data_IF_415513225341
#
_entry.id   IF_415513225341
#
_cell.length_a   1.000
_cell.length_b   1.000
_cell.length_c   1.000
_cell.angle_alpha   90.00
_cell.angle_beta   90.00
_cell.angle_gamma   90.00
#
_symmetry.space_group_name_H-M   'P 1'
#
loop_
_entity.id
_entity.type
_entity.pdbx_description
1 polymer ?
#
# COMPACT_ATOMS: atom_id res chain seq x y z
N UNK A 1 35.90 -25.63 -57.21
CA UNK A 1 35.31 -25.25 -56.24
C UNK A 1 34.85 -25.94 -55.34
N UNK A 2 35.24 -26.76 -54.79
CA UNK A 2 36.11 -26.78 -54.20
C UNK A 2 35.27 -26.16 -52.25
N UNK A 3 35.95 -26.77 -51.07
CA UNK A 3 36.45 -28.04 -50.95
C UNK A 3 35.75 -28.68 -49.78
N UNK A 4 35.53 -29.90 -49.32
CA UNK A 4 36.04 -30.59 -48.25
C UNK A 4 35.61 -30.47 -46.89
N UNK A 5 34.48 -31.31 -46.19
CA UNK A 5 35.15 -32.06 -45.17
C UNK A 5 33.98 -33.62 -45.22
N UNK A 6 34.38 -34.28 -45.86
CA UNK A 6 34.01 -36.17 -45.52
C UNK A 6 34.86 -35.93 -44.69
N UNK A 7 34.93 -37.15 -43.58
CA UNK A 7 35.59 -38.73 -43.36
C UNK A 7 34.84 -39.38 -42.28
N UNK A 8 33.58 -40.61 -42.47
CA UNK A 8 33.49 -41.43 -41.40
C UNK A 8 34.26 -42.54 -40.89
N UNK A 9 34.49 -43.04 -40.16
CA UNK A 9 34.70 -44.47 -39.83
C UNK A 9 34.26 -44.79 -38.29
N UNK A 10 33.22 -46.15 -38.69
CA UNK A 10 33.16 -47.53 -38.72
C UNK A 10 33.78 -47.97 -37.70
N UNK A 11 33.19 -48.32 -36.90
CA UNK A 11 33.39 -49.99 -36.69
C UNK A 11 31.94 -50.82 -35.31
N UNK A 12 31.42 -51.75 -35.72
CA UNK A 12 30.86 -52.54 -35.22
C UNK A 12 31.38 -53.33 -33.83
N UNK A 13 30.18 -53.11 -32.71
CA UNK A 13 30.61 -54.72 -32.17
C UNK A 13 28.97 -54.99 -31.59
N UNK A 14 28.30 -56.45 -31.71
CA UNK A 14 27.28 -56.70 -31.01
C UNK A 14 27.51 -56.88 -29.58
N UNK A 15 25.86 -56.68 -29.20
CA UNK A 15 25.48 -57.74 -27.62
C UNK A 15 26.04 -58.89 -27.25
N UNK A 16 26.36 -59.24 -26.14
CA UNK A 16 25.90 -59.93 -25.19
C UNK A 16 26.13 -59.80 -23.66
N UNK A 17 25.11 -60.21 -23.32
CA UNK A 17 24.45 -59.64 -21.78
C UNK A 17 25.63 -60.56 -20.68
N UNK A 18 25.68 -59.71 -19.63
CA UNK A 18 25.40 -59.92 -18.19
C UNK A 18 25.10 -59.15 -17.00
N UNK A 19 24.15 -59.41 -16.34
CA UNK A 19 23.39 -59.05 -15.06
C UNK A 19 24.36 -58.74 -14.08
N UNK A 20 24.36 -57.73 -13.59
CA UNK A 20 24.66 -57.65 -11.95
C UNK A 20 24.40 -55.96 -11.56
N UNK A 21 23.51 -55.89 -11.15
CA UNK A 21 23.31 -54.46 -10.00
C UNK A 21 24.34 -53.68 -9.32
N UNK A 22 24.39 -52.63 -9.59
CA UNK A 22 24.80 -51.86 -8.13
C UNK A 22 24.30 -50.39 -8.61
N UNK A 23 23.52 -49.76 -7.92
CA UNK A 23 22.89 -47.97 -7.94
C UNK A 23 24.08 -47.44 -7.71
N UNK A 24 24.20 -46.14 -8.99
CA UNK A 24 24.85 -44.87 -8.38
C UNK A 24 23.84 -43.67 -8.83
N UNK A 25 23.95 -43.19 -8.33
CA UNK A 25 22.92 -41.48 -8.57
C UNK A 25 23.52 -40.84 -9.38
N UNK A 26 22.68 -40.01 -10.26
CA UNK A 26 23.30 -39.17 -11.27
C UNK A 26 23.55 -37.63 -10.89
N UNK A 27 24.51 -36.84 -11.34
CA UNK A 27 24.28 -35.55 -10.77
C UNK A 27 23.30 -34.37 -11.67
N UNK A 28 23.39 -33.20 -10.77
CA UNK A 28 22.16 -32.32 -11.57
C UNK A 28 23.08 -31.64 -11.91
N UNK A 29 22.46 -30.59 -13.30
CA UNK A 29 22.43 -29.90 -14.22
C UNK A 29 22.51 -28.68 -13.84
N UNK A 30 24.24 -27.65 -14.20
CA UNK A 30 24.08 -26.49 -13.50
C UNK A 30 23.58 -25.58 -14.82
N UNK A 31 22.67 -24.71 -14.40
CA UNK A 31 21.96 -23.69 -15.00
C UNK A 31 22.82 -22.29 -14.67
N UNK A 32 23.42 -22.10 -15.37
CA UNK A 32 24.16 -20.55 -15.95
C UNK A 32 22.66 -19.55 -15.55
N UNK A 33 21.99 -18.88 -14.92
CA UNK A 33 21.12 -17.81 -15.19
C UNK A 33 22.33 -16.34 -15.06
N UNK A 34 22.37 -15.92 -16.08
CA UNK A 34 23.07 -14.31 -15.73
C UNK A 34 22.07 -13.35 -15.12
N UNK A 35 23.08 -12.94 -13.62
CA UNK A 35 22.37 -12.11 -12.84
C UNK A 35 22.97 -10.95 -12.98
N UNK A 36 21.88 -9.90 -13.13
CA UNK A 36 22.90 -8.57 -13.07
C UNK A 36 23.62 -8.18 -11.80
N UNK A 37 25.26 -7.92 -11.80
CA UNK A 37 26.46 -7.63 -11.24
C UNK A 37 26.12 -6.90 -9.90
N UNK A 38 24.47 -5.66 -10.06
CA UNK A 38 24.02 -4.76 -8.93
C UNK A 38 23.82 -5.19 -8.18
N UNK A 39 23.25 -6.42 -7.94
CA UNK A 39 22.54 -6.99 -6.69
C UNK A 39 23.34 -8.13 -5.74
N UNK A 40 24.41 -8.46 -6.63
CA UNK A 40 25.17 -9.32 -5.97
C UNK A 40 26.33 -8.64 -5.24
N UNK A 41 26.88 -7.55 -5.46
CA UNK A 41 27.92 -6.37 -4.97
C UNK A 41 26.78 -6.00 -3.72
N UNK A 42 25.66 -6.05 -3.28
CA UNK A 42 24.89 -5.77 -2.03
C UNK A 42 25.47 -7.23 -1.38
N UNK A 43 24.55 -8.38 -1.87
CA UNK A 43 24.27 -9.30 -0.79
C UNK A 43 25.94 -9.74 -0.75
N UNK A 44 26.96 -9.76 -1.39
CA UNK A 44 28.18 -10.20 -1.05
C UNK A 44 28.81 -9.22 -0.38
N UNK A 45 28.74 -8.27 0.19
CA UNK A 45 28.71 -6.49 1.09
C UNK A 45 28.29 -7.33 2.36
N UNK A 46 27.15 -8.10 2.65
CA UNK A 46 26.25 -8.47 3.27
C UNK A 46 26.97 -9.57 4.20
N UNK A 47 27.69 -10.61 3.70
CA UNK A 47 28.77 -11.27 4.08
C UNK A 47 29.63 -11.06 4.95
N UNK A 48 30.19 -9.84 4.10
CA UNK A 48 31.21 -9.40 4.88
C UNK A 48 30.63 -8.54 6.32
N UNK A 49 29.82 -8.13 6.68
CA UNK A 49 29.14 -7.70 7.08
C UNK A 49 28.73 -8.16 8.80
N UNK A 50 28.41 -9.30 8.15
CA UNK A 50 28.16 -10.62 9.25
C UNK A 50 29.51 -10.92 9.89
N UNK A 51 30.28 -11.06 9.29
CA UNK A 51 32.21 -11.60 9.62
C UNK A 51 32.43 -10.72 10.35
N UNK A 52 31.66 -9.01 10.69
CA UNK A 52 32.34 -8.19 11.68
C UNK A 52 32.43 -8.93 13.49
N UNK A 53 31.26 -9.83 13.32
CA UNK A 53 32.04 -10.44 15.04
C UNK A 53 33.05 -11.38 15.12
N UNK A 54 33.49 -11.84 13.91
CA UNK A 54 34.56 -12.56 13.94
C UNK A 54 35.85 -11.53 13.96
N UNK A 55 35.48 -10.36 13.33
CA UNK A 55 36.61 -9.32 13.61
C UNK A 55 36.93 -9.22 14.87
N UNK A 56 35.75 -8.58 15.70
CA UNK A 56 35.62 -8.40 17.80
C UNK A 56 36.64 -9.43 18.13
N UNK A 57 36.53 -10.78 17.73
CA UNK A 57 37.25 -11.53 18.26
C UNK A 57 39.17 -11.43 18.38
N UNK A 58 39.50 -10.67 17.17
CA UNK A 58 40.72 -9.66 16.77
C UNK A 58 41.03 -8.48 16.77
N UNK A 59 40.46 -7.98 17.84
CA UNK A 59 41.02 -6.84 18.36
C UNK A 59 41.85 -6.50 19.77
N UNK A 60 43.31 -5.86 19.58
CA UNK A 60 43.98 -5.94 20.66
C UNK A 60 43.28 -5.22 21.81
N UNK A 61 43.69 -5.47 22.87
CA UNK A 61 43.44 -4.39 23.82
C UNK A 61 44.28 -3.49 24.00
N UNK A 62 43.75 -1.98 24.60
CA UNK A 62 44.84 -0.86 24.31
C UNK A 62 45.84 -1.61 24.96
N UNK A 63 47.44 -0.50 24.41
CA UNK A 63 48.59 -0.19 24.62
C UNK A 63 49.57 -1.40 24.56
N UNK A 64 49.65 -1.55 23.15
CA UNK A 64 51.39 -1.14 22.61
C UNK A 64 51.48 -0.57 21.75
N UNK A 65 52.16 0.10 21.35
CA UNK A 65 52.89 0.42 19.98
C UNK A 65 53.61 -0.05 19.92
N UNK A 66 54.55 -0.65 18.57
CA UNK A 66 55.36 -1.28 18.82
C UNK A 66 54.52 -3.02 18.19
N UNK A 67 54.32 -3.86 16.80
CA UNK A 67 55.22 -3.50 15.61
C UNK A 67 53.98 -3.07 14.48
N UNK A 68 54.06 -2.53 13.86
CA UNK A 68 53.57 -1.71 12.31
C UNK A 68 53.32 -2.68 11.35
N UNK A 69 51.92 -3.68 11.40
CA UNK A 69 52.13 -3.97 9.64
C UNK A 69 51.37 -3.27 8.81
N UNK A 70 52.46 -2.85 8.26
CA UNK A 70 51.91 -1.24 7.32
C UNK A 70 50.45 -1.09 6.72
N UNK A 71 50.06 -2.55 6.07
CA UNK A 71 48.95 -2.72 4.89
C UNK A 71 47.76 -3.04 5.68
N UNK A 72 47.64 -3.73 7.12
CA UNK A 72 46.23 -4.70 7.44
C UNK A 72 45.54 -3.03 8.20
N UNK A 73 44.09 -2.76 7.32
CA UNK A 73 43.36 -1.55 7.74
C UNK A 73 43.04 -1.97 9.06
N UNK A 74 42.82 -1.20 10.43
CA UNK A 74 42.23 -1.33 11.85
C UNK A 74 40.68 -1.96 11.48
N UNK A 75 39.93 -1.56 10.58
CA UNK A 75 38.88 -2.45 10.18
C UNK A 75 38.43 -2.84 8.36
N UNK A 76 38.63 -4.22 8.07
CA UNK A 76 38.33 -4.35 6.89
C UNK A 76 37.51 -4.52 6.46
N UNK A 77 36.98 -3.52 5.13
CA UNK A 77 35.53 -3.13 4.96
C UNK A 77 35.26 -1.98 4.75
N UNK A 78 35.68 -1.02 4.98
CA UNK A 78 35.35 -0.02 5.56
C UNK A 78 36.13 0.97 4.28
N UNK A 79 36.20 1.81 3.90
CA UNK A 79 36.76 3.37 2.76
C UNK A 79 38.14 3.56 3.63
N UNK A 80 39.10 3.49 3.04
CA UNK A 80 40.21 3.69 3.71
C UNK A 80 40.59 5.34 3.95
N UNK A 81 39.91 6.52 3.41
CA UNK A 81 39.63 7.79 3.48
C UNK A 81 38.16 8.35 3.17
N UNK A 82 37.58 8.63 4.34
CA UNK A 82 36.40 9.27 4.18
C UNK A 82 36.66 11.01 4.12
N UNK A 83 35.82 11.64 3.45
CA UNK A 83 35.78 13.23 3.24
C UNK A 83 37.23 13.41 2.59
N UNK A 84 37.53 12.66 1.68
CA UNK A 84 38.73 12.85 1.01
C UNK A 84 40.34 13.29 1.62
N UNK A 85 39.83 13.36 3.17
CA UNK A 85 40.96 14.04 3.82
C UNK A 85 41.13 13.03 5.38
N UNK A 86 39.84 12.39 5.93
CA UNK A 86 40.25 11.53 7.27
C UNK A 86 40.19 10.51 7.08
N UNK A 87 41.88 9.66 7.25
CA UNK A 87 42.16 8.70 7.36
C UNK A 87 41.25 7.44 8.61
N UNK A 88 41.18 6.45 8.06
CA UNK A 88 40.77 5.51 9.26
C UNK A 88 41.40 5.28 10.83
N UNK A 89 42.57 6.46 11.04
CA UNK A 89 43.47 6.21 12.41
C UNK A 89 43.36 7.78 12.77
N UNK A 90 42.69 8.36 12.18
CA UNK A 90 41.67 9.72 12.98
C UNK A 90 41.23 9.62 14.22
N UNK A 91 41.32 10.04 14.96
CA UNK A 91 40.82 10.31 16.53
C UNK A 91 39.04 10.35 16.31
N UNK A 92 38.41 11.71 15.56
CA UNK A 92 36.91 11.20 15.58
C UNK A 92 36.39 10.10 14.94
N UNK A 93 37.09 10.12 13.78
CA UNK A 93 37.14 8.22 12.69
C UNK A 93 36.98 7.56 13.80
N UNK A 94 37.85 7.04 14.15
CA UNK A 94 37.96 6.02 14.79
C UNK A 94 37.17 5.57 16.02
N UNK A 95 36.50 6.65 17.01
CA UNK A 95 36.42 6.43 17.91
C UNK A 95 34.39 6.23 17.46
N UNK A 96 34.14 6.78 16.36
CA UNK A 96 32.79 6.75 15.59
C UNK A 96 32.53 5.22 14.76
N UNK A 97 34.19 4.50 14.70
CA UNK A 97 33.82 3.11 14.05
C UNK A 97 33.76 2.32 15.19
N UNK A 98 34.12 2.41 16.20
CA UNK A 98 34.47 1.80 17.39
C UNK A 98 32.99 1.78 18.09
N UNK A 99 32.21 2.40 17.66
CA UNK A 99 30.96 2.78 18.47
C UNK A 99 30.11 2.40 17.54
N UNK A 100 29.94 2.15 16.59
CA UNK A 100 28.79 1.67 15.16
C UNK A 100 29.25 0.36 15.29
N UNK A 101 30.75 -0.27 15.32
CA UNK A 101 30.67 -1.61 15.64
C UNK A 101 30.80 -2.09 16.85
N UNK A 102 29.82 -1.52 17.91
CA UNK A 102 29.54 -2.19 18.97
C UNK A 102 28.26 -2.60 19.24
N UNK A 103 28.19 -3.89 19.58
CA UNK A 103 26.92 -5.20 19.75
C UNK A 103 25.71 -4.82 20.48
N UNK A 104 26.69 -3.96 21.99
CA UNK A 104 24.97 -3.10 22.14
C UNK A 104 24.30 -1.94 21.44
N UNK A 105 24.93 -1.11 20.59
CA UNK A 105 24.30 -0.53 20.21
C UNK A 105 23.51 -0.84 18.87
N UNK A 106 23.71 -1.65 18.29
CA UNK A 106 22.82 -2.30 17.63
C UNK A 106 21.25 -2.54 18.32
N UNK A 107 21.69 -3.50 19.51
CA UNK A 107 20.43 -3.77 20.37
C UNK A 107 19.34 -2.86 20.99
N UNK A 108 20.28 -1.68 21.19
CA UNK A 108 19.56 -0.15 21.97
C UNK A 108 18.87 0.40 20.53
N UNK A 109 19.38 0.52 19.34
CA UNK A 109 18.61 0.80 18.15
C UNK A 109 17.59 0.18 17.84
N UNK A 110 17.42 -1.33 17.76
CA UNK A 110 16.44 -1.80 18.11
C UNK A 110 15.30 -1.67 18.85
N UNK A 111 15.53 -1.70 20.70
CA UNK A 111 14.78 -1.07 21.15
C UNK A 111 14.01 0.26 21.23
N UNK A 112 14.82 1.14 20.34
CA UNK A 112 14.52 2.83 20.48
C UNK A 112 13.25 2.23 19.00
N UNK A 113 13.27 1.45 17.66
CA UNK A 113 12.60 1.41 17.01
C UNK A 113 11.55 0.82 17.67
N UNK A 114 11.48 -0.07 18.44
CA UNK A 114 10.25 -0.56 19.14
C UNK A 114 8.75 -0.10 19.76
N UNK A 115 9.82 0.86 20.69
CA UNK A 115 9.72 1.80 21.52
C UNK A 115 8.21 3.06 20.83
N UNK A 116 9.13 2.86 20.04
CA UNK A 116 8.90 4.23 18.27
C UNK A 116 7.33 3.40 17.64
N UNK A 117 7.15 2.39 17.51
CA UNK A 117 6.18 1.65 17.12
C UNK A 117 4.98 1.57 17.75
N UNK A 118 5.70 1.23 19.46
CA UNK A 118 4.26 1.00 20.27
C UNK A 118 4.06 2.32 20.13
N UNK A 119 4.45 3.99 20.55
CA UNK A 119 4.04 5.43 20.58
C UNK A 119 2.90 5.60 18.81
N UNK A 120 3.41 4.99 17.96
CA UNK A 120 2.55 5.16 16.93
C UNK A 120 1.58 4.43 16.60
N UNK A 121 1.47 2.81 17.27
CA UNK A 121 0.15 2.41 17.65
C UNK A 121 -0.74 2.56 18.96
N UNK A 122 -0.20 3.28 19.62
CA UNK A 122 -0.87 4.19 20.31
C UNK A 122 -1.79 5.35 19.97
N UNK A 123 -1.13 6.09 19.03
CA UNK A 123 -1.57 6.88 18.51
C UNK A 123 -3.21 7.28 18.07
N UNK A 124 -3.90 8.20 19.22
CA UNK A 124 -5.43 8.37 18.36
C UNK A 124 -5.98 8.99 17.66
N UNK A 125 -6.14 8.85 16.43
CA UNK A 125 -6.98 9.81 15.27
C UNK A 125 -8.05 10.74 16.21
N UNK A 126 -8.98 10.26 16.67
CA UNK A 126 -10.45 10.36 16.53
C UNK A 126 -9.96 11.63 17.68
N UNK A 127 -9.46 11.67 18.83
CA UNK A 127 -9.06 12.40 19.52
C UNK A 127 -9.12 13.84 19.28
N UNK A 128 -8.42 14.29 17.76
CA UNK A 128 -8.01 14.96 17.47
C UNK A 128 -9.28 16.02 16.35
N UNK A 129 -10.46 15.28 16.36
CA UNK A 129 -11.68 15.69 15.64
C UNK A 129 -12.91 16.54 16.22
N UNK A 130 -12.91 15.82 17.66
CA UNK A 130 -14.24 16.86 18.29
C UNK A 130 -13.76 18.69 18.16
N UNK A 131 -14.41 19.02 17.31
CA UNK A 131 -14.22 20.75 16.85
C UNK A 131 -14.41 21.51 17.91
N UNK A 132 -13.56 22.27 17.91
CA UNK A 132 -13.16 23.30 18.46
C UNK A 132 -11.87 23.48 18.28
N UNK A 133 -11.65 24.41 16.56
CA UNK A 133 -10.37 25.52 16.37
C UNK A 133 -8.91 25.00 17.08
N UNK A 134 -8.31 24.52 15.85
CA UNK A 134 -6.87 24.63 15.30
C UNK A 134 -6.03 25.22 16.81
N UNK A 135 -5.88 24.11 17.75
CA UNK A 135 -4.80 24.68 18.76
C UNK A 135 -3.63 23.12 18.84
N UNK A 136 -2.80 23.26 18.47
CA UNK A 136 -1.23 22.77 18.67
C UNK A 136 -1.44 22.36 20.27
N UNK A 137 -2.27 22.21 21.24
CA UNK A 137 -2.25 21.70 22.51
C UNK A 137 -2.87 20.99 23.38
N UNK A 138 -1.36 19.77 22.67
CA UNK A 138 -1.45 18.21 23.82
C UNK A 138 -1.70 18.26 25.40
N UNK A 139 -3.36 18.48 26.03
CA UNK A 139 -3.22 18.87 27.30
C UNK A 139 -3.67 17.58 27.59
N UNK A 140 -3.81 16.63 27.31
CA UNK A 140 -3.55 15.28 27.85
C UNK A 140 -2.02 14.81 28.12
N UNK A 141 -2.16 14.09 29.60
CA UNK A 141 -0.76 13.27 29.55
C UNK A 141 -0.24 12.80 28.61
N UNK A 142 -1.11 11.72 28.48
CA UNK A 142 -0.53 10.93 27.66
C UNK A 142 0.30 11.26 25.96
N UNK A 143 -0.78 12.38 25.63
CA UNK A 143 0.05 13.31 24.56
C UNK A 143 1.19 14.24 24.27
N UNK A 144 1.65 14.63 25.36
CA UNK A 144 2.99 15.14 26.06
C UNK A 144 3.81 14.06 26.00
N UNK A 145 3.65 12.83 26.31
CA UNK A 145 4.45 11.72 26.60
C UNK A 145 5.05 11.02 25.06
N UNK A 146 4.15 10.90 24.51
CA UNK A 146 4.13 11.09 23.28
C UNK A 146 4.87 11.17 22.11
N UNK A 147 4.52 12.68 22.23
CA UNK A 147 5.37 14.16 21.68
C UNK A 147 6.73 13.83 22.36
N UNK A 148 6.88 13.78 23.69
CA UNK A 148 8.21 13.60 23.76
C UNK A 148 9.03 12.60 23.76
N UNK A 149 8.39 11.58 23.53
CA UNK A 149 9.11 9.84 23.11
C UNK A 149 9.73 10.11 21.50
N UNK A 150 8.82 10.78 20.76
CA UNK A 150 8.39 10.89 19.54
C UNK A 150 10.27 11.80 19.24
N UNK A 151 10.25 12.93 19.71
CA UNK A 151 11.37 14.00 19.83
C UNK A 151 12.62 13.17 20.15
N UNK A 152 12.62 12.58 21.38
CA UNK A 152 13.67 11.62 21.66
C UNK A 152 14.31 10.53 20.63
N UNK A 153 13.21 9.66 19.92
CA UNK A 153 13.36 8.80 18.95
C UNK A 153 13.75 9.35 17.47
N UNK A 154 13.46 10.67 17.20
CA UNK A 154 13.87 11.71 16.12
C UNK A 154 15.48 11.99 16.71
N UNK A 155 15.43 12.59 17.43
CA UNK A 155 17.04 13.05 18.16
C UNK A 155 18.11 11.67 17.60
N UNK A 156 17.51 10.39 18.36
CA UNK A 156 18.38 9.33 18.86
C UNK A 156 19.05 8.96 17.75
N UNK A 157 18.20 8.80 15.91
CA UNK A 157 18.51 8.46 14.98
C UNK A 157 18.92 9.72 14.38
N UNK A 158 18.98 10.94 14.72
CA UNK A 158 19.47 12.05 14.02
C UNK A 158 21.14 11.51 14.49
N UNK A 159 21.26 11.63 15.17
CA UNK A 159 22.82 11.43 15.89
C UNK A 159 23.27 10.40 15.40
N UNK A 160 22.98 9.16 15.49
CA UNK A 160 23.17 7.81 14.95
C UNK A 160 23.81 7.95 13.19
N UNK A 161 22.61 8.71 12.60
CA UNK A 161 22.68 9.13 11.43
C UNK A 161 24.21 9.66 11.03
N UNK A 162 23.94 11.18 12.17
CA UNK A 162 25.09 11.71 11.83
C UNK A 162 27.01 10.59 12.48
N UNK A 163 26.63 10.12 13.41
CA UNK A 163 27.95 9.35 13.53
C UNK A 163 28.28 8.30 12.48
N UNK A 164 27.39 7.41 12.08
CA UNK A 164 27.49 6.93 10.36
C UNK A 164 28.41 7.49 9.66
N UNK A 165 27.63 9.10 8.88
CA UNK A 165 28.50 9.92 8.15
C UNK A 165 30.00 10.05 8.45
N UNK A 166 30.04 10.36 9.57
CA UNK A 166 31.35 10.93 9.96
C UNK A 166 32.45 9.51 10.17
N UNK A 167 31.73 7.82 10.68
CA UNK A 167 32.39 6.51 10.45
C UNK A 167 32.89 6.29 8.73
N UNK A 168 31.82 6.78 7.77
CA UNK A 168 31.87 5.89 6.76
C UNK A 168 31.86 6.80 5.44
N UNK A 169 32.30 8.15 6.07
CA UNK A 169 31.67 9.27 4.76
C UNK A 169 30.54 9.68 4.13
N UNK A 170 30.26 10.59 2.99
CA UNK A 170 28.83 10.77 2.56
C UNK A 170 28.80 10.86 1.35
N UNK A 171 30.17 10.84 0.50
CA UNK A 171 30.11 10.84 -0.73
C UNK A 171 31.49 9.52 -1.15
N UNK A 172 31.15 8.40 -1.61
CA UNK A 172 32.47 7.05 -2.47
C UNK A 172 31.78 6.21 -1.98
N UNK A 173 33.23 5.02 -3.25
CA UNK A 173 32.48 3.95 -3.01
C UNK A 173 33.06 3.14 -1.46
N UNK A 174 31.80 2.75 -0.89
CA UNK A 174 31.80 2.05 0.54
C UNK A 174 31.32 3.56 1.14
N UNK A 175 31.02 4.55 0.91
CA UNK A 175 30.01 5.24 1.94
C UNK A 175 28.75 5.48 2.21
N UNK A 176 28.57 5.96 3.39
CA UNK A 176 27.02 6.24 3.70
C UNK A 176 25.60 6.06 2.83
N UNK A 177 26.05 7.00 1.88
CA UNK A 177 25.16 7.26 1.15
C UNK A 177 25.18 6.22 -0.59
N UNK A 178 26.10 5.28 -0.59
CA UNK A 178 26.25 4.23 -1.70
C UNK A 178 25.14 2.84 -1.08
N UNK A 179 24.72 2.37 0.02
CA UNK A 179 24.11 1.54 0.44
C UNK A 179 22.34 2.11 0.64
N UNK A 180 21.88 1.20 -0.58
CA UNK A 180 20.19 1.77 -0.84
C UNK A 180 19.66 2.40 0.81
N UNK A 181 19.37 1.04 1.57
CA UNK A 181 18.75 1.10 3.22
C UNK A 181 19.29 2.36 4.11
N UNK A 182 20.80 2.40 4.16
CA UNK A 182 21.06 3.90 4.12
C UNK A 182 20.54 5.13 4.25
N UNK A 183 20.33 4.84 2.61
CA UNK A 183 19.63 6.13 1.92
C UNK A 183 18.20 6.00 2.35
N UNK A 184 17.24 5.05 2.70
CA UNK A 184 16.28 5.48 3.17
C UNK A 184 16.08 5.55 4.54
N UNK A 185 17.01 5.23 5.39
CA UNK A 185 17.15 5.76 6.63
C UNK A 185 17.17 7.66 6.69
N UNK A 186 18.12 7.63 6.30
CA UNK A 186 18.35 9.37 5.74
C UNK A 186 17.26 9.56 5.23
N UNK A 187 16.69 9.26 4.49
CA UNK A 187 15.22 10.13 4.08
C UNK A 187 14.46 10.18 5.07
N UNK A 188 14.29 9.26 5.72
CA UNK A 188 13.40 9.43 6.97
C UNK A 188 13.62 10.72 8.44
N UNK A 189 15.30 10.61 8.61
CA UNK A 189 15.80 11.54 9.36
C UNK A 189 15.32 12.66 8.44
N UNK A 190 15.49 13.03 7.67
CA UNK A 190 15.73 14.20 6.07
C UNK A 190 13.87 14.62 6.68
N UNK A 191 12.84 13.96 6.03
CA UNK A 191 11.72 13.63 6.62
C UNK A 191 11.05 14.26 7.43
N UNK A 192 12.19 13.88 9.02
CA UNK A 192 11.44 14.42 10.21
C UNK A 192 11.92 15.83 10.54
N UNK A 193 12.87 15.82 10.12
CA UNK A 193 13.81 17.15 10.20
C UNK A 193 13.09 18.37 9.82
N UNK A 194 12.65 18.19 8.43
CA UNK A 194 11.91 19.48 7.83
C UNK A 194 10.01 19.57 8.31
N UNK A 195 9.83 18.46 8.79
CA UNK A 195 8.45 18.66 9.66
C UNK A 195 8.86 19.15 11.07
N UNK A 196 10.11 19.37 11.37
CA UNK A 196 10.38 20.45 12.54
C UNK A 196 10.98 22.03 11.74
N UNK A 197 11.25 21.91 10.57
CA UNK A 197 12.08 23.41 10.33
C UNK A 197 10.56 24.01 9.60
N UNK A 198 9.86 23.74 9.38
CA UNK A 198 8.23 24.29 8.70
C UNK A 198 7.40 24.79 9.52
N UNK A 199 6.77 25.55 10.30
CA UNK A 199 5.88 26.54 10.83
C UNK A 199 4.71 26.13 9.86
N UNK A 200 3.83 25.39 10.82
CA UNK A 200 2.73 24.88 10.11
C UNK A 200 1.62 26.16 9.61
N UNK A 201 2.14 27.37 9.23
CA UNK A 201 1.25 28.55 8.77
C UNK A 201 1.32 28.49 7.69
N UNK A 202 1.71 27.85 6.93
CA UNK A 202 1.74 27.67 5.05
C UNK A 202 1.14 26.73 4.44
N UNK A 203 1.36 25.06 5.07
CA UNK A 203 0.93 23.48 4.34
C UNK A 203 -0.32 23.21 5.50
N UNK A 204 -0.81 22.18 4.90
CA UNK A 204 -1.05 21.35 5.84
C UNK A 204 -0.52 19.96 6.06
N UNK A 205 0.33 20.20 7.31
CA UNK A 205 1.28 19.27 7.53
C UNK A 205 1.10 18.04 7.83
N UNK A 206 -0.37 17.87 7.51
CA UNK A 206 -1.00 16.19 7.25
C UNK A 206 -0.27 15.15 6.66
N UNK A 207 0.16 14.85 5.53
CA UNK A 207 0.52 14.51 4.50
C UNK A 207 2.09 14.20 5.12
N UNK A 208 2.84 15.68 5.93
CA UNK A 208 4.19 14.92 6.29
C UNK A 208 4.14 13.93 7.94
N UNK A 209 3.10 14.23 8.40
CA UNK A 209 2.68 13.05 9.91
C UNK A 209 2.43 12.00 9.45
N UNK A 210 2.05 11.46 8.39
CA UNK A 210 2.12 9.97 7.54
C UNK A 210 3.04 9.50 7.41
N UNK A 211 4.39 10.13 6.70
CA UNK A 211 5.79 10.18 6.65
C UNK A 211 6.06 9.43 7.85
N UNK A 212 5.86 9.56 9.26
CA UNK A 212 5.78 8.63 10.61
C UNK A 212 5.71 7.75 10.32
N UNK A 213 4.62 7.22 9.48
CA UNK A 213 4.85 5.25 9.58
C UNK A 213 5.55 4.85 8.51
N UNK A 214 6.69 5.09 8.16
CA UNK A 214 7.73 4.76 7.25
C UNK A 214 8.90 4.35 8.50
N UNK A 215 8.83 4.95 9.76
CA UNK A 215 9.90 4.68 10.81
C UNK A 215 10.05 3.15 10.91
N UNK A 216 8.95 2.31 11.12
CA UNK A 216 9.30 0.98 11.15
C UNK A 216 10.11 0.10 9.67
N UNK A 217 9.78 0.99 8.74
CA UNK A 217 10.58 0.07 8.12
C UNK A 217 12.37 0.30 8.11
N UNK A 218 12.63 1.02 9.03
CA UNK A 218 14.19 0.85 9.46
C UNK A 218 14.68 -0.01 10.24
N UNK A 219 13.82 -1.32 10.72
CA UNK A 219 14.06 -2.46 11.31
C UNK A 219 14.73 -3.45 10.23
N UNK A 220 14.08 -3.21 9.23
CA UNK A 220 14.87 -3.68 7.67
C UNK A 220 16.42 -3.78 7.54
N UNK A 221 17.02 -2.34 7.90
CA UNK A 221 17.95 -2.16 7.70
C UNK A 221 19.27 -2.84 8.98
N UNK A 222 18.26 -3.20 10.26
CA UNK A 222 18.76 -4.13 11.49
C UNK A 222 18.66 -5.17 11.08
N UNK A 223 17.90 -5.40 10.73
CA UNK A 223 17.36 -7.21 10.51
C UNK A 223 18.15 -8.19 9.67
N UNK A 224 18.96 -8.48 9.21
CA UNK A 224 19.86 -8.93 7.84
C UNK A 224 18.96 -9.99 7.10
N UNK A 225 17.81 -10.81 7.92
CA UNK A 225 17.06 -11.83 7.46
C UNK A 225 15.98 -11.18 7.28
N UNK A 226 15.47 -9.74 7.33
CA UNK A 226 14.08 -8.98 6.78
C UNK A 226 14.82 -8.49 5.75
N UNK A 227 16.01 -7.94 5.67
CA UNK A 227 16.76 -7.52 4.61
C UNK A 227 16.91 -8.86 3.38
N UNK A 228 16.76 -9.71 3.73
CA UNK A 228 17.48 -10.73 2.63
C UNK A 228 15.94 -11.25 1.83
N UNK A 229 15.01 -11.31 2.99
CA UNK A 229 13.68 -11.69 2.21
C UNK A 229 12.95 -10.50 1.63
N UNK A 230 12.95 -9.34 1.98
CA UNK A 230 12.40 -8.09 1.28
C UNK A 230 13.30 -8.26 -0.20
N UNK A 231 14.52 -8.84 -0.53
CA UNK A 231 15.32 -8.38 -1.57
C UNK A 231 15.08 -9.62 -2.19
N UNK A 232 14.81 -10.97 -1.76
CA UNK A 232 13.82 -12.12 -2.63
C UNK A 232 13.04 -11.60 -3.23
N UNK A 233 11.97 -10.87 -2.65
CA UNK A 233 10.86 -10.40 -3.00
C UNK A 233 10.73 -9.66 -3.96
N UNK A 234 11.58 -8.40 -4.32
CA UNK A 234 11.85 -7.34 -4.98
C UNK A 234 12.18 -8.04 -6.46
N UNK A 235 13.22 -9.27 -6.53
CA UNK A 235 13.62 -9.58 -7.24
C UNK A 235 12.95 -10.60 -7.93
N UNK A 236 11.65 -11.11 -7.32
CA UNK A 236 10.93 -11.23 -8.15
C UNK A 236 9.62 -10.65 -8.88
N UNK A 237 9.42 -9.63 -8.62
CA UNK A 237 9.17 -8.63 -9.12
C UNK A 237 9.17 -8.07 -10.62
N UNK A 238 9.90 -8.33 -10.79
CA UNK A 238 10.51 -8.45 -12.87
C UNK A 238 9.56 -9.06 -13.61
N UNK A 239 10.03 -10.46 -13.06
CA UNK A 239 9.14 -11.77 -13.98
C UNK A 239 7.70 -11.57 -13.72
N UNK A 240 7.10 -10.92 -12.34
CA UNK A 240 5.76 -10.41 -12.54
C UNK A 240 5.22 -9.68 -13.10
N UNK A 241 5.48 -8.50 -13.49
CA UNK A 241 5.82 -7.34 -14.54
C UNK A 241 5.09 -7.74 -15.95
N UNK A 242 5.58 -9.24 -16.52
CA UNK A 242 5.16 -9.54 -17.82
C UNK A 242 4.05 -9.83 -17.41
N UNK A 243 3.48 -10.90 -16.29
CA UNK A 243 1.88 -11.03 -16.07
C UNK A 243 0.76 -9.83 -15.54
N UNK A 244 1.81 -8.71 -14.87
CA UNK A 244 1.03 -7.41 -14.44
C UNK A 244 0.42 -6.63 -16.01
N UNK A 245 1.30 -6.99 -16.70
CA UNK A 245 1.45 -6.21 -18.36
C UNK A 245 0.51 -6.86 -19.04
N UNK A 246 0.40 -8.52 -19.05
CA UNK A 246 -0.87 -8.80 -19.64
C UNK A 246 -2.46 -8.37 -19.07
N UNK A 247 -2.46 -8.27 -17.75
CA UNK A 247 -3.34 -8.03 -16.55
C UNK A 247 -3.94 -6.96 -17.14
N UNK A 248 -2.91 -5.50 -17.93
CA UNK A 248 -3.20 -4.19 -17.40
C UNK A 248 -3.49 -4.16 -19.11
N UNK A 249 -3.33 -4.74 -20.31
CA UNK A 249 -4.11 -5.23 -21.58
C UNK A 249 -5.89 -5.73 -21.52
N UNK A 250 -5.76 -6.94 -20.70
CA UNK A 250 -7.15 -7.41 -20.41
C UNK A 250 -8.22 -6.10 -19.93
N UNK A 251 -7.93 -5.68 -18.53
CA UNK A 251 -8.07 -4.53 -17.98
C UNK A 251 -8.61 -3.36 -18.91
N UNK A 252 -7.79 -3.06 -19.68
CA UNK A 252 -7.96 -1.75 -20.80
C UNK A 252 -8.91 -2.82 -21.67
N UNK A 253 -8.79 -3.88 -22.67
CA UNK A 253 -10.06 -4.16 -23.45
C UNK A 253 -11.27 -4.49 -23.06
N UNK A 254 -11.25 -4.84 -21.70
CA UNK A 254 -12.61 -5.15 -21.05
C UNK A 254 -13.06 -3.37 -20.51
N UNK A 255 -12.47 -2.98 -20.33
CA UNK A 255 -12.74 -1.66 -19.66
C UNK A 255 -13.55 -0.26 -20.75
N UNK A 256 -12.80 -0.38 -21.82
CA UNK A 256 -13.29 0.38 -23.28
C UNK A 256 -14.45 -0.41 -23.29
N UNK A 257 -15.29 -1.48 -23.39
CA UNK A 257 -16.01 -2.45 -23.58
C UNK A 257 -17.35 -2.25 -22.77
N UNK A 258 -16.98 -2.05 -21.54
CA UNK A 258 -17.62 -1.64 -20.25
C UNK A 258 -18.39 -0.24 -20.78
N UNK A 259 -17.27 0.76 -20.76
CA UNK A 259 -17.44 2.03 -20.61
C UNK A 259 -18.29 2.40 -22.09
N UNK A 260 -18.19 1.45 -23.09
CA UNK A 260 -18.81 1.54 -24.63
C UNK A 260 -20.32 1.01 -24.25
N UNK A 261 -20.04 -0.13 -23.16
CA UNK A 261 -22.20 -0.45 -23.46
C UNK A 261 -22.89 0.06 -22.19
N UNK A 262 -22.00 0.43 -21.03
CA UNK A 262 -22.93 0.38 -19.94
C UNK A 262 -22.61 2.33 -18.81
N UNK A 263 -21.65 2.99 -19.93
CA UNK A 263 -22.12 4.40 -19.70
C UNK A 263 -23.21 5.14 -19.23
N UNK A 264 -23.31 5.73 -17.80
CA UNK A 264 -24.72 6.53 -17.71
C UNK A 264 -25.61 5.08 -17.50
N UNK A 265 -25.93 4.16 -17.41
CA UNK A 265 -26.91 3.20 -16.80
C UNK A 265 -26.77 2.91 -15.82
N UNK A 266 -26.10 2.92 -15.12
CA UNK A 266 -25.58 2.60 -13.69
C UNK A 266 -26.89 3.36 -12.47
N UNK A 267 -26.61 4.96 -13.24
CA UNK A 267 -27.51 6.53 -13.38
C UNK A 267 -28.96 6.39 -12.60
N UNK A 268 -29.63 5.12 -13.46
CA UNK A 268 -30.53 5.37 -13.69
C UNK A 268 -31.58 5.30 -12.21
N UNK A 269 -32.92 5.99 -11.71
CA UNK A 269 -33.47 6.14 -11.02
C UNK A 269 -34.84 6.32 -11.53
N UNK A 270 -35.66 5.29 -10.38
CA UNK A 270 -37.03 6.06 -10.62
C UNK A 270 -38.00 7.29 -9.66
N UNK A 271 -38.25 8.38 -11.24
CA UNK A 271 -38.21 9.25 -9.97
C UNK A 271 -39.76 9.77 -10.28
N UNK A 272 -40.75 10.44 -9.57
CA UNK A 272 -41.61 10.29 -9.16
C UNK A 272 -42.62 11.31 -10.64
N UNK A 273 -43.55 10.62 -10.47
CA UNK A 273 -44.39 11.24 -12.06
C UNK A 273 -46.03 11.56 -11.49
N UNK A 274 -45.78 12.79 -11.33
CA UNK A 274 -46.87 13.23 -10.45
C UNK A 274 -47.45 14.61 -11.32
N UNK A 275 -49.20 14.24 -12.15
CA UNK A 275 -49.46 15.95 -12.96
C UNK A 275 -49.74 17.13 -11.63
N UNK A 276 -48.75 18.15 -12.26
CA UNK A 276 -48.70 19.33 -11.08
C UNK A 276 -50.09 19.88 -11.12
N UNK A 277 -51.08 19.96 -11.64
CA UNK A 277 -52.24 20.14 -11.37
C UNK A 277 -52.88 19.16 -9.80
N UNK A 278 -52.36 18.33 -9.45
CA UNK A 278 -52.98 17.39 -8.29
C UNK A 278 -52.30 17.51 -7.22
N UNK A 279 -50.75 18.23 -6.81
CA UNK A 279 -49.95 18.35 -6.10
C UNK A 279 -50.45 19.93 -5.30
N UNK A 280 -51.22 20.82 -6.10
CA UNK A 280 -51.70 22.62 -5.37
C UNK A 280 -52.85 22.60 -5.04
N UNK A 281 -53.48 21.00 -4.82
CA UNK A 281 -54.85 21.30 -4.07
C UNK A 281 -54.69 20.26 -2.67
N UNK A 282 -53.35 19.90 -2.61
CA UNK A 282 -53.54 19.00 -1.26
C UNK A 282 -52.29 19.81 0.12
N UNK A 283 -52.89 20.35 0.93
CA UNK A 283 -51.91 20.88 2.14
C UNK A 283 -51.05 19.61 2.84
N UNK A 284 -51.37 18.42 2.85
CA UNK A 284 -50.63 17.10 3.44
C UNK A 284 -49.72 17.25 2.73
N UNK A 285 -48.96 17.40 1.53
CA UNK A 285 -47.96 17.41 1.14
C UNK A 285 -46.61 17.74 2.11
N UNK A 286 -46.40 18.67 2.80
CA UNK A 286 -45.18 18.94 3.35
C UNK A 286 -45.07 18.41 4.37
N UNK A 287 -46.17 17.08 4.95
CA UNK A 287 -45.49 16.75 5.99
C UNK A 287 -44.39 15.26 5.73
N UNK A 288 -44.77 14.83 4.27
CA UNK A 288 -44.12 13.63 4.04
C UNK A 288 -42.20 14.00 3.26
N UNK A 289 -41.40 13.51 3.41
CA UNK A 289 -39.72 13.67 3.15
C UNK A 289 -39.99 12.36 1.83
N UNK A 290 -40.58 13.55 0.95
CA UNK A 290 -40.88 13.05 -0.40
C UNK A 290 -39.19 12.92 -1.12
N UNK A 291 -38.62 12.03 -1.20
CA UNK A 291 -37.53 12.08 -1.76
C UNK A 291 -37.37 11.95 -3.84
N UNK A 292 -36.60 12.41 -4.40
CA UNK A 292 -37.18 12.57 -6.00
C UNK A 292 -37.09 11.64 -6.47
N UNK A 293 -36.72 10.70 -6.06
CA UNK A 293 -36.26 9.44 -6.54
C UNK A 293 -36.69 7.88 -5.33
N UNK A 294 -37.21 7.06 -5.60
CA UNK A 294 -37.18 5.38 -5.15
C UNK A 294 -36.10 5.21 -4.75
N UNK A 295 -35.37 5.17 -3.23
CA UNK A 295 -34.67 4.62 -2.35
C UNK A 295 -35.38 3.25 -1.61
N UNK A 296 -34.13 1.85 -2.00
CA UNK A 296 -35.04 0.80 -0.70
C UNK A 296 -34.41 0.70 0.37
N UNK A 297 -35.04 0.20 1.19
CA UNK A 297 -34.54 0.28 2.39
C UNK A 297 -33.25 -0.82 2.54
N UNK A 298 -33.28 -1.78 2.24
CA UNK A 298 -32.46 -2.99 2.11
C UNK A 298 -31.38 -3.01 1.08
N UNK A 299 -31.43 -1.90 0.68
CA UNK A 299 -30.62 -2.16 -0.75
C UNK A 299 -29.83 -0.55 -0.88
N UNK A 300 -28.47 -0.33 -1.47
CA UNK A 300 -27.98 0.97 -1.70
C UNK A 300 -28.46 1.84 -2.76
N UNK A 301 -29.14 1.10 -4.15
CA UNK A 301 -30.22 1.95 -5.18
C UNK A 301 -30.73 0.96 -6.06
N UNK A 302 -31.89 1.77 -6.43
CA UNK A 302 -32.76 0.44 -7.26
C UNK A 302 -32.34 1.38 -8.81
N UNK A 303 -31.71 0.44 -9.50
CA UNK A 303 -31.56 0.67 -10.85
C UNK A 303 -32.59 0.26 -12.44
N UNK A 304 -33.21 1.22 -12.64
CA UNK A 304 -34.27 1.30 -13.62
C UNK A 304 -33.85 1.14 -15.24
N UNK A 305 -34.76 0.19 -16.19
CA UNK A 305 -33.93 0.25 -17.34
C UNK A 305 -35.55 0.83 -18.40
N UNK A 306 -34.93 1.30 -19.00
CA UNK A 306 -35.86 2.55 -20.23
C UNK A 306 -37.16 0.93 -20.60
N UNK A 307 -38.21 1.76 -20.66
CA UNK A 307 -39.35 0.66 -21.22
C UNK A 307 -38.74 -0.06 -22.46
N UNK A 308 -38.13 0.13 -23.25
CA UNK A 308 -37.86 0.25 -24.70
C UNK A 308 -36.55 -0.79 -24.71
N UNK A 309 -35.58 -0.59 -23.59
CA UNK A 309 -34.56 -1.53 -23.45
C UNK A 309 -34.93 -2.53 -22.77
N UNK A 310 -33.92 -3.87 -23.10
CA UNK A 310 -33.83 -5.55 -22.05
C UNK A 310 -33.41 -5.26 -20.88
N UNK A 311 -33.76 -4.67 -20.37
CA UNK A 311 -33.60 -4.33 -19.14
C UNK A 311 -33.90 -5.24 -17.46
N UNK A 312 -33.22 -5.92 -16.83
CA UNK A 312 -34.23 -6.77 -16.32
C UNK A 312 -35.46 -6.21 -15.25
N UNK A 313 -34.78 -4.63 -14.72
CA UNK A 313 -35.35 -4.02 -13.58
C UNK A 313 -36.63 -2.70 -14.33
N UNK A 314 -37.81 -2.78 -14.27
CA UNK A 314 -38.92 -1.93 -14.24
C UNK A 314 -39.65 -0.93 -13.13
N UNK A 315 -39.60 0.55 -13.43
CA UNK A 315 -39.91 1.20 -12.35
C UNK A 315 -41.62 0.43 -12.18
N UNK A 316 -42.22 -0.35 -12.64
CA UNK A 316 -43.52 -1.07 -12.73
C UNK A 316 -43.19 -2.14 -11.72
N UNK A 317 -42.06 -2.89 -11.53
CA UNK A 317 -42.13 -4.23 -10.27
C UNK A 317 -41.21 -3.15 -8.76
N UNK A 318 -41.38 -1.86 -8.83
CA UNK A 318 -41.39 -1.20 -7.28
C UNK A 318 -42.07 -1.91 -6.35
N UNK A 319 -41.85 -2.61 -5.24
CA UNK A 319 -42.39 -3.40 -4.42
C UNK A 319 -43.37 -2.58 -3.67
N UNK A 320 -44.87 -2.52 -3.13
CA UNK A 320 -45.52 -1.74 -2.58
C UNK A 320 -45.43 -1.34 -1.14
N UNK A 321 -45.45 0.46 -1.05
CA UNK A 321 -45.15 0.48 0.45
C UNK A 321 -45.57 -0.19 1.38
N UNK A 322 -44.74 -0.34 2.45
CA UNK A 322 -44.64 -1.06 3.78
C UNK A 322 -44.49 -0.01 4.83
N UNK A 323 -45.59 0.05 5.90
CA UNK A 323 -45.98 0.24 6.90
C UNK A 323 -46.05 -0.05 8.18
N UNK A 324 -45.40 -0.13 9.30
CA UNK A 324 -45.79 -1.22 10.33
C UNK A 324 -45.60 -2.24 10.05
N UNK A 325 -45.12 -3.13 9.20
CA UNK A 325 -45.68 -4.57 8.40
C UNK A 325 -46.92 -4.93 8.00
N UNK A 326 -47.37 -3.67 7.66
CA UNK A 326 -48.56 -3.39 6.77
C UNK A 326 -48.38 -2.85 5.43
N UNK A 327 -48.82 -3.79 4.34
CA UNK A 327 -48.53 -3.44 2.43
C UNK A 327 -50.00 -2.52 2.86
N UNK A 328 -49.19 -1.05 2.22
CA UNK A 328 -50.19 -0.35 1.52
C UNK A 328 -50.96 0.04 0.20
N UNK A 329 -51.88 -0.31 0.28
CA UNK A 329 -52.84 -0.43 -0.89
C UNK A 329 -53.69 0.41 -1.73
N UNK A 330 -53.70 1.87 -0.79
CA UNK A 330 -54.54 2.93 -1.49
C UNK A 330 -54.29 3.91 -2.30
N UNK A 331 -54.64 4.18 -2.99
CA UNK A 331 -54.48 5.56 -3.91
C UNK A 331 -54.06 6.77 -2.75
N UNK A 332 -53.65 7.88 -3.31
CA UNK A 332 -53.72 9.28 -3.05
C UNK A 332 -54.99 9.61 -2.71
N UNK A 333 -56.21 9.69 -4.23
CA UNK A 333 -57.17 9.98 -3.90
C UNK A 333 -58.28 9.69 -3.30
N UNK A 334 -57.74 8.45 -2.52
CA UNK A 334 -59.14 8.47 -1.10
C UNK A 334 -59.01 8.97 -0.08
N UNK A 335 -57.82 10.54 -0.34
CA UNK A 335 -57.94 11.12 0.47
C UNK A 335 -58.92 12.45 0.51
N UNK A 336 -59.99 11.75 0.03
CA UNK A 336 -61.05 13.04 -0.29
C UNK A 336 -61.31 13.79 0.82
N UNK A 337 -61.49 15.13 0.48
CA UNK A 337 -61.26 16.49 1.78
C UNK A 337 -62.38 15.72 2.92
N UNK A 338 -61.76 16.37 4.15
CA UNK A 338 -62.35 16.17 5.03
C UNK A 338 -62.28 15.10 6.41
N UNK A 339 -60.89 13.99 6.31
CA UNK A 339 -60.27 13.08 6.84
C UNK A 339 -59.15 13.81 6.59
N UNK A 340 -59.43 13.76 8.72
CA UNK A 340 -58.30 14.25 9.27
C UNK A 340 -57.47 12.90 9.26
N UNK A 341 -56.25 12.79 9.39
CA UNK A 341 -54.98 11.09 9.20
C UNK A 341 -55.28 10.18 10.06
N UNK A 342 -56.38 10.41 11.14
CA UNK A 342 -57.02 9.58 12.48
C UNK A 342 -58.44 8.43 11.41
N UNK A 343 -58.69 8.68 10.77
CA UNK A 343 -60.12 8.16 10.04
C UNK A 343 -60.03 7.27 8.30
N UNK A 344 -59.02 7.08 8.24
CA UNK A 344 -58.67 6.18 7.09
C UNK A 344 -57.83 4.52 7.57
N UNK A 345 -58.42 3.61 7.85
CA UNK A 345 -57.88 2.58 8.28
C UNK A 345 -56.67 1.76 7.11
N UNK A 346 -55.67 2.47 6.62
CA UNK A 346 -55.07 1.78 5.72
C UNK A 346 -54.27 3.29 5.64
N UNK A 347 -53.13 2.55 4.58
CA UNK A 347 -52.19 3.72 4.49
C UNK A 347 -52.10 3.95 2.22
N UNK A 348 -51.55 4.99 2.36
CA UNK A 348 -51.24 4.88 0.68
C UNK A 348 -49.92 4.22 0.60
N UNK A 349 -49.93 3.83 -1.10
CA UNK A 349 -48.91 3.16 -1.75
C UNK A 349 -48.59 4.43 -2.39
N UNK A 350 -47.42 4.84 -1.71
CA UNK A 350 -46.65 6.00 -2.70
C UNK A 350 -45.36 5.63 -3.40
N UNK A 351 -45.01 3.90 -3.31
CA UNK A 351 -43.86 3.51 -4.60
C UNK A 351 -44.72 3.44 -5.71
N UNK A 352 -45.92 3.69 -5.60
CA UNK A 352 -46.87 3.43 -7.09
C UNK A 352 -46.57 4.57 -7.93
N UNK A 353 -46.37 5.75 -8.06
CA UNK A 353 -45.91 7.27 -8.42
C UNK A 353 -44.56 7.32 -8.83
N UNK A 354 -43.51 6.37 -8.45
CA UNK A 354 -42.23 6.19 -9.22
C UNK A 354 -42.43 5.65 -11.03
N UNK A 355 -42.43 6.08 -11.64
CA UNK A 355 -42.90 5.70 -12.66
C UNK A 355 -42.24 6.09 -14.01
N UNK A 356 -41.21 7.47 -13.75
CA UNK A 356 -40.25 7.75 -14.46
C UNK A 356 -39.20 7.36 -14.15
N UNK A 357 -38.07 6.59 -15.16
CA UNK A 357 -36.74 6.38 -15.23
C UNK A 357 -36.21 7.05 -15.89
N UNK A 358 -34.89 7.91 -14.98
CA UNK A 358 -34.32 8.66 -15.89
C UNK A 358 -32.92 8.81 -14.96
N UNK A 359 -32.12 9.74 -15.64
CA UNK A 359 -30.64 9.08 -14.85
C UNK A 359 -30.79 10.17 -13.85
N UNK A 360 -29.75 10.53 -12.50
CA UNK A 360 -29.73 10.52 -11.59
C UNK A 360 -28.10 11.32 -11.46
N UNK A 361 -27.88 11.91 -10.57
CA UNK A 361 -26.19 12.43 -10.31
C UNK A 361 -25.43 11.58 -10.10
N UNK A 362 -26.11 10.89 -8.96
CA UNK A 362 -25.16 10.01 -8.07
C UNK A 362 -25.29 8.34 -8.61
N UNK A 363 -23.94 7.87 -8.60
CA UNK A 363 -23.91 6.21 -8.84
C UNK A 363 -23.86 5.12 -7.30
N UNK A 364 -24.45 4.30 -7.78
CA UNK A 364 -24.19 3.24 -6.79
C UNK A 364 -23.02 3.31 -5.89
N UNK A 365 -23.49 2.95 -4.38
CA UNK A 365 -21.86 3.00 -3.60
C UNK A 365 -21.21 3.94 -3.41
N UNK A 366 -22.12 5.11 -2.93
CA UNK A 366 -21.42 6.27 -2.97
C UNK A 366 -20.49 6.96 -4.25
N UNK A 367 -20.84 6.56 -5.22
CA UNK A 367 -19.74 6.64 -6.83
C UNK A 367 -19.03 5.85 -6.56
N UNK A 368 -18.66 5.17 -6.18
CA UNK A 368 -17.10 4.27 -6.17
C UNK A 368 -17.48 3.23 -7.38
N UNK A 369 -18.63 2.51 -7.65
CA UNK A 369 -19.08 1.39 -8.73
C UNK A 369 -19.70 2.32 -10.34
N UNK A 370 -18.76 2.47 -11.63
CA UNK A 370 -19.46 3.25 -12.26
C UNK A 370 -18.57 2.52 -13.67
N UNK A 371 -19.15 2.83 -14.72
CA UNK A 371 -18.28 2.92 -16.24
C UNK A 371 -18.40 3.83 -17.06
N UNK A 372 -18.44 5.03 -16.03
CA UNK A 372 -18.49 6.60 -16.85
C UNK A 372 -17.43 7.11 -17.57
N UNK A 373 -16.07 6.56 -16.85
CA UNK A 373 -15.03 6.68 -17.00
C UNK A 373 -14.15 5.61 -17.33
N UNK A 374 -13.07 5.06 -17.78
CA UNK A 374 -12.57 4.46 -18.01
C UNK A 374 -11.82 3.89 -16.33
N UNK A 375 -11.49 4.48 -15.63
CA UNK A 375 -11.04 4.27 -14.52
C UNK A 375 -11.61 3.84 -13.20
N UNK A 376 -12.91 3.99 -13.41
CA UNK A 376 -14.01 3.36 -12.43
C UNK A 376 -14.30 2.27 -13.29
N UNK A 377 -14.42 1.82 -14.96
CA UNK A 377 -14.47 0.47 -15.66
C UNK A 377 -13.56 -0.36 -14.68
N UNK A 378 -12.01 -0.24 -14.88
CA UNK A 378 -11.24 -0.77 -13.92
C UNK A 378 -11.15 -0.86 -12.80
N UNK A 379 -12.18 -0.43 -11.83
CA UNK A 379 -12.21 -0.56 -10.48
C UNK A 379 -12.94 -1.60 -10.42
N UNK A 380 -14.41 -1.88 -11.01
CA UNK A 380 -14.84 -2.81 -11.22
C UNK A 380 -14.71 -3.61 -11.74
N UNK A 381 -13.95 -4.13 -12.95
CA UNK A 381 -13.35 -5.00 -13.22
C UNK A 381 -12.37 -5.66 -12.62
N UNK A 382 -11.46 -5.06 -11.78
CA UNK A 382 -10.99 -5.24 -10.20
C UNK A 382 -11.72 -6.03 -9.78
N UNK A 383 -12.78 -5.57 -8.83
CA UNK A 383 -12.91 -6.38 -8.18
C UNK A 383 -13.88 -7.39 -8.58
N UNK A 384 -14.51 -8.04 -9.70
CA UNK A 384 -15.16 -8.34 -10.35
C UNK A 384 -14.09 -10.02 -10.72
N UNK A 385 -12.66 -9.71 -10.88
CA UNK A 385 -11.37 -10.46 -11.23
C UNK A 385 -10.74 -10.67 -9.46
N UNK A 386 -11.24 -9.97 -8.73
CA UNK A 386 -10.87 -10.77 -7.33
C UNK A 386 -12.19 -11.84 -6.67
N UNK A 387 -13.20 -11.71 -7.51
CA UNK A 387 -14.77 -12.27 -6.96
C UNK A 387 -15.29 -11.52 -5.84
N UNK A 388 -15.00 -10.51 -5.33
CA UNK A 388 -15.36 -9.92 -4.39
C UNK A 388 -16.25 -9.06 -4.75
N UNK A 389 -17.80 -9.86 -4.25
CA UNK A 389 -19.09 -8.86 -4.50
C UNK A 389 -19.14 -8.55 -5.91
N UNK A 390 -18.29 -9.56 -6.93
CA UNK A 390 -19.30 -9.40 -8.25
C UNK A 390 -20.71 -9.92 -8.95
N UNK A 391 -21.22 -10.30 -7.91
CA UNK A 391 -22.84 -10.69 -8.47
C UNK A 391 -23.72 -9.97 -8.13
N UNK A 392 -22.93 -8.53 -7.39
CA UNK A 392 -23.60 -7.52 -7.25
C UNK A 392 -23.52 -5.96 -8.22
N UNK A 393 -22.42 -6.13 -9.11
CA UNK A 393 -21.86 -5.24 -10.20
C UNK A 393 -22.88 -6.11 -11.56
#
# INVERSE_FOLDING_TARGET
MDKHRLTAANNNNNINMTNKNIFHTSLPTVINISIDDSHTDETDRFLNEHSLSNILSNLPDSCNLEERDENKLPFPGFAEKAFYYLRQTTPPRYQCLKFITWPWFERISMLVILLNCITLGMYQPCAHHTGIESSKKCDTALCIWLQATDYFVFAFFTIEMCIKMAAMGIFGKGAYLADSWNRLDCFIVLTGLVELLIPGDLVSLSAIRTVRVLRPLRVINRVPSMRILVMLLLDTLPMLGNLLLLCFFIFFIFGVIGVQLWKGLLRNRCFLQLNTTAIDNYPLFDDFPFQPFYTPPDQDSFICSDPSSSGMTKCSEIPRFRQDNMTCELDFRSLSSSLTKKAINGCINWNQYYKLCAISDENPFSGSISFDNIVFAWLAIFQITTLESWASI
#
